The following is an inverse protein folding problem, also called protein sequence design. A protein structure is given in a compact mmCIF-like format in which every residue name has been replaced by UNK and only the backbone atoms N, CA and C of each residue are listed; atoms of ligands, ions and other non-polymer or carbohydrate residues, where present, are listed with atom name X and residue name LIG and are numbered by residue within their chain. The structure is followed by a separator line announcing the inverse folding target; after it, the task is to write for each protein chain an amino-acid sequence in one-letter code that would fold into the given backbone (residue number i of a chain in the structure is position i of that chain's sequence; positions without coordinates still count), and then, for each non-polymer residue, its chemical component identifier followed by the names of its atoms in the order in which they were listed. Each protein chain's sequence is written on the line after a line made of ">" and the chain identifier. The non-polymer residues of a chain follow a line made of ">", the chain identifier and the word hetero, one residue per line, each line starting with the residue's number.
data_IF_302011180388
#
_entry.id   IF_302011180388
#
_cell.length_a   1.000
_cell.length_b   1.000
_cell.length_c   1.000
_cell.angle_alpha   90.00
_cell.angle_beta   90.00
_cell.angle_gamma   90.00
#
_symmetry.space_group_name_H-M   'P 1'
#
loop_
_entity.id
_entity.type
_entity.pdbx_description
1 polymer ?
#
# COMPACT_ATOMS: atom_id res chain seq x y z
N UNK A 1 3.56 -43.45 37.70
CA UNK A 1 3.93 -44.82 36.77
C UNK A 1 4.87 -44.29 36.19
N UNK A 2 6.53 -44.65 36.17
CA UNK A 2 7.63 -44.12 35.32
C UNK A 2 7.02 -44.83 33.71
N UNK A 3 6.84 -44.08 33.19
CA UNK A 3 6.68 -44.47 31.75
C UNK A 3 7.46 -43.69 31.11
N UNK A 4 8.60 -44.46 30.43
CA UNK A 4 9.23 -44.18 29.61
C UNK A 4 9.35 -43.03 28.35
N UNK A 5 8.20 -42.85 28.41
CA UNK A 5 7.38 -42.03 27.26
C UNK A 5 7.50 -40.50 27.69
N UNK A 6 7.57 -40.02 29.15
CA UNK A 6 7.42 -39.01 30.27
C UNK A 6 9.14 -38.44 29.73
N UNK A 7 9.29 -37.24 29.49
CA UNK A 7 10.71 -36.73 29.32
C UNK A 7 10.87 -35.99 30.42
N UNK A 8 9.87 -35.46 31.55
CA UNK A 8 10.22 -35.07 32.62
C UNK A 8 9.32 -35.45 33.56
N UNK A 9 9.92 -36.34 34.31
CA UNK A 9 8.90 -37.27 35.72
C UNK A 9 8.63 -36.08 37.05
N UNK A 10 9.43 -34.76 36.90
CA UNK A 10 9.29 -33.68 37.79
C UNK A 10 8.28 -32.91 37.74
N UNK A 11 7.62 -33.07 36.06
CA UNK A 11 6.48 -31.86 35.63
C UNK A 11 5.61 -32.38 35.29
N UNK A 12 4.17 -32.68 35.80
CA UNK A 12 3.01 -33.38 34.96
C UNK A 12 2.37 -32.97 34.22
N UNK A 13 3.19 -31.42 33.68
CA UNK A 13 2.41 -30.65 33.05
C UNK A 13 3.49 -31.32 31.05
N UNK A 14 4.81 -31.68 31.41
CA UNK A 14 5.97 -32.19 30.19
C UNK A 14 5.23 -33.78 30.08
N UNK A 15 4.49 -33.97 28.82
CA UNK A 15 4.27 -35.57 28.50
C UNK A 15 3.74 -35.09 27.45
N UNK A 16 3.91 -36.92 26.71
CA UNK A 16 3.48 -36.96 25.36
C UNK A 16 2.13 -36.49 24.76
N UNK A 17 1.27 -36.35 25.70
CA UNK A 17 -0.21 -35.51 25.56
C UNK A 17 -0.15 -34.36 25.60
N UNK A 18 0.79 -33.67 26.48
CA UNK A 18 0.92 -31.91 26.52
C UNK A 18 1.03 -31.31 25.28
N UNK A 19 0.07 -30.14 24.74
CA UNK A 19 -0.01 -29.14 24.02
C UNK A 19 1.58 -28.17 24.31
N UNK A 20 1.90 -28.19 22.94
CA UNK A 20 3.26 -27.06 22.98
C UNK A 20 3.18 -25.69 23.62
N UNK A 21 3.17 -25.47 24.64
CA UNK A 21 3.44 -23.76 25.11
C UNK A 21 4.93 -23.07 24.61
N UNK A 22 5.09 -21.85 24.33
CA UNK A 22 6.21 -21.04 23.74
C UNK A 22 7.20 -20.86 24.69
N UNK A 23 7.97 -21.70 25.25
CA UNK A 23 8.42 -21.66 26.55
C UNK A 23 9.79 -22.23 26.42
N UNK A 24 10.50 -22.91 25.22
CA UNK A 24 11.43 -23.12 25.07
C UNK A 24 11.71 -24.63 25.55
N UNK A 25 10.85 -25.12 25.92
CA UNK A 25 10.89 -26.40 26.23
C UNK A 25 9.41 -27.20 25.18
N UNK A 26 10.50 -28.89 24.97
CA UNK A 26 9.37 -29.40 24.64
C UNK A 26 8.70 -30.35 25.63
N UNK A 27 7.32 -29.65 25.33
CA UNK A 27 6.10 -29.84 26.32
C UNK A 27 5.69 -31.21 26.33
N UNK A 28 5.34 -31.72 24.84
CA UNK A 28 5.03 -33.20 24.02
C UNK A 28 6.33 -34.25 24.26
N UNK A 29 6.91 -34.04 24.31
CA UNK A 29 8.12 -34.94 24.65
C UNK A 29 8.53 -35.75 22.57
N UNK A 30 8.19 -34.85 21.79
CA UNK A 30 8.16 -35.05 20.10
C UNK A 30 10.40 -34.74 19.85
N UNK A 31 11.31 -34.71 20.70
CA UNK A 31 12.00 -33.85 20.05
C UNK A 31 12.17 -32.46 19.54
N UNK A 32 10.64 -32.34 18.90
CA UNK A 32 11.02 -30.70 19.06
C UNK A 32 10.53 -29.40 19.96
N UNK A 33 11.23 -28.60 20.10
CA UNK A 33 10.97 -27.88 20.65
C UNK A 33 9.96 -26.44 20.22
N UNK A 34 8.65 -26.17 21.34
CA UNK A 34 7.37 -25.09 20.59
C UNK A 34 7.19 -25.37 19.15
N UNK A 35 7.30 -26.56 18.69
CA UNK A 35 6.55 -26.85 17.69
C UNK A 35 4.79 -27.16 18.02
N UNK A 36 4.03 -27.18 16.43
CA UNK A 36 3.34 -27.15 16.76
C UNK A 36 2.01 -25.93 17.86
N UNK A 37 2.84 -25.27 18.10
CA UNK A 37 2.08 -23.82 19.07
C UNK A 37 0.84 -23.49 17.79
N UNK A 38 -0.35 -22.74 18.49
CA UNK A 38 -1.53 -22.50 17.59
C UNK A 38 -0.81 -21.25 16.96
N UNK A 39 -0.68 -20.70 16.02
CA UNK A 39 -1.22 -19.63 15.19
C UNK A 39 -1.52 -18.46 15.78
N UNK A 40 -0.86 -17.13 16.07
CA UNK A 40 -1.87 -16.04 16.22
C UNK A 40 -3.35 -15.51 15.60
N UNK A 41 -4.44 -14.80 16.34
CA UNK A 41 -5.22 -14.41 15.98
C UNK A 41 -4.57 -13.95 14.46
N UNK A 42 -5.46 -13.68 13.35
CA UNK A 42 -5.29 -12.89 11.90
C UNK A 42 -5.85 -11.34 12.82
N UNK A 43 -4.71 -10.63 12.12
CA UNK A 43 -5.27 -9.14 12.87
C UNK A 43 -6.35 -8.58 12.00
N UNK A 44 -6.79 -7.59 12.83
CA UNK A 44 -8.68 -7.21 12.30
C UNK A 44 -8.06 -6.44 10.53
N UNK A 45 -9.15 -5.33 10.92
CA UNK A 45 -8.96 -4.38 9.41
C UNK A 45 -8.60 -3.64 9.62
N UNK A 46 -7.35 -3.49 8.41
CA UNK A 46 -6.25 -2.10 8.30
C UNK A 46 -6.93 -0.97 7.72
N UNK A 47 -6.80 0.16 8.84
CA UNK A 47 -7.60 1.40 8.79
C UNK A 47 -6.24 1.95 8.00
N UNK A 48 -6.56 2.88 7.47
CA UNK A 48 -6.08 3.49 6.17
C UNK A 48 -6.57 4.10 5.26
N UNK A 49 -6.35 5.09 4.07
CA UNK A 49 -7.02 5.72 2.74
C UNK A 49 -6.62 4.95 1.98
N UNK A 50 -7.40 3.82 1.69
CA UNK A 50 -7.41 2.92 0.93
C UNK A 50 -7.42 3.43 -0.78
N UNK A 51 -8.01 4.32 -1.09
CA UNK A 51 -8.48 5.19 -2.33
C UNK A 51 -8.01 6.50 -2.28
N UNK A 52 -7.12 6.70 -3.64
CA UNK A 52 -7.28 8.45 -3.43
C UNK A 52 -6.78 8.90 -4.89
N UNK A 53 -6.92 9.84 -5.21
CA UNK A 53 -6.69 10.98 -5.82
C UNK A 53 -5.62 11.93 -5.67
N UNK A 54 -4.37 11.48 -6.07
CA UNK A 54 -3.00 11.80 -5.47
C UNK A 54 -3.08 13.30 -6.66
N UNK A 55 -1.99 14.18 -5.90
CA UNK A 55 -1.75 15.19 -6.59
C UNK A 55 -0.06 14.56 -7.08
N UNK A 56 0.63 15.48 -8.25
CA UNK A 56 1.60 14.62 -9.15
C UNK A 56 2.97 15.01 -8.07
N UNK A 57 2.81 15.12 -6.77
CA UNK A 57 4.16 15.26 -6.27
C UNK A 57 4.03 14.00 -5.20
N UNK A 58 5.05 13.92 -4.20
CA UNK A 58 5.32 13.02 -3.86
C UNK A 58 4.81 13.28 -2.25
N UNK A 59 3.70 12.17 -1.52
CA UNK A 59 3.11 12.41 -0.57
C UNK A 59 3.25 10.83 0.05
N UNK A 60 2.76 10.96 1.59
CA UNK A 60 2.74 9.95 2.43
C UNK A 60 1.59 9.47 3.00
N UNK A 61 1.37 8.57 3.32
CA UNK A 61 -0.07 8.11 4.60
C UNK A 61 0.13 7.06 5.56
N UNK A 62 -0.46 6.83 6.16
CA UNK A 62 -0.15 5.57 7.42
C UNK A 62 -1.34 4.25 7.10
N UNK A 63 -0.86 3.97 7.81
CA UNK A 63 -2.16 2.13 7.93
C UNK A 63 -1.80 1.76 9.03
N UNK A 64 -2.94 1.45 10.06
CA UNK A 64 -3.01 0.98 11.25
C UNK A 64 -3.77 -0.31 11.65
N UNK A 65 -3.21 -0.94 12.15
CA UNK A 65 -4.34 -2.28 12.79
C UNK A 65 -4.44 -2.24 14.07
N UNK A 66 -4.88 -2.75 14.48
CA UNK A 66 -5.18 -3.11 16.03
C UNK A 66 -4.41 -3.78 16.41
N UNK A 67 -3.86 -3.95 17.90
CA UNK A 67 -2.94 -5.02 18.01
C UNK A 67 -3.75 -6.35 18.29
N UNK A 68 -2.99 -7.00 18.26
CA UNK A 68 -3.30 -8.73 18.07
C UNK A 68 -2.28 -9.52 19.55
N UNK A 69 -3.59 -9.68 20.31
CA UNK A 69 -2.77 -10.47 21.47
C UNK A 69 -2.11 -11.66 21.33
N UNK A 70 -0.89 -11.75 21.69
CA UNK A 70 0.36 -12.51 21.94
C UNK A 70 1.35 -11.63 20.52
N UNK A 71 1.24 -10.72 20.11
CA UNK A 71 1.91 -10.53 19.21
C UNK A 71 3.11 -9.49 19.55
N UNK A 72 4.43 -9.64 19.47
CA UNK A 72 5.70 -9.22 19.34
C UNK A 72 5.88 -8.28 18.56
N UNK A 73 5.34 -8.50 17.49
CA UNK A 73 5.66 -7.67 16.14
C UNK A 73 4.37 -7.91 15.20
N UNK A 74 5.12 -7.15 13.86
CA UNK A 74 4.13 -7.03 12.83
C UNK A 74 4.96 -6.79 11.64
N UNK A 75 4.60 -8.08 10.65
CA UNK A 75 5.42 -7.55 8.88
C UNK A 75 4.03 -7.18 8.11
N UNK A 76 4.87 -6.13 7.85
CA UNK A 76 4.36 -5.39 6.53
C UNK A 76 4.14 -5.40 4.83
N UNK A 77 3.92 -5.61 4.00
CA UNK A 77 3.90 -5.69 2.87
C UNK A 77 3.40 -4.87 1.77
N UNK A 78 3.67 -4.08 0.99
CA UNK A 78 3.17 -3.29 0.04
C UNK A 78 3.46 -3.16 -0.97
N UNK A 79 1.76 -2.84 -1.86
CA UNK A 79 2.47 -2.88 -3.50
C UNK A 79 3.52 -2.30 -4.14
N UNK A 80 3.74 -2.94 -5.03
CA UNK A 80 5.05 -2.08 -5.87
C UNK A 80 4.25 -0.40 -6.03
N UNK A 81 5.61 0.64 -6.09
CA UNK A 81 4.97 2.00 -6.42
C UNK A 81 4.82 2.45 -4.50
N UNK A 82 4.67 1.82 -4.00
CA UNK A 82 4.71 1.98 -2.29
C UNK A 82 6.15 1.86 -1.67
N UNK A 83 6.56 2.79 -0.71
CA UNK A 83 7.90 2.12 0.00
C UNK A 83 7.32 2.40 1.44
N UNK A 84 7.75 1.61 2.53
CA UNK A 84 7.75 1.74 3.90
C UNK A 84 8.76 2.68 4.76
N UNK A 85 8.44 3.78 5.13
CA UNK A 85 9.17 4.67 5.29
C UNK A 85 9.95 5.04 6.88
N UNK A 86 8.52 4.55 7.75
CA UNK A 86 8.49 4.23 9.07
C UNK A 86 7.57 3.06 9.54
N UNK A 87 7.96 2.55 10.95
CA UNK A 87 6.92 1.32 11.43
C UNK A 87 6.85 -0.02 11.08
N UNK A 88 7.29 -0.12 9.98
CA UNK A 88 8.02 -1.71 10.04
C UNK A 88 8.20 -2.58 11.23
N UNK A 89 7.37 -3.38 12.15
CA UNK A 89 7.36 -4.37 12.80
C UNK A 89 6.80 -3.47 13.93
N UNK A 90 5.42 -2.54 13.66
CA UNK A 90 4.80 -1.85 14.57
C UNK A 90 3.25 -2.26 14.05
N UNK A 91 2.27 -1.99 14.94
CA UNK A 91 0.90 -1.82 14.68
C UNK A 91 0.53 -0.38 13.27
N UNK A 92 1.14 0.44 12.93
CA UNK A 92 1.35 1.06 12.31
C UNK A 92 2.27 1.43 11.52
N UNK A 93 2.03 1.89 10.25
CA UNK A 93 3.20 2.24 9.33
C UNK A 93 3.08 3.14 8.77
N UNK A 94 4.25 4.07 8.97
CA UNK A 94 3.89 5.01 7.06
C UNK A 94 4.55 4.69 5.79
N UNK A 95 4.03 5.09 5.07
CA UNK A 95 4.79 4.78 3.32
C UNK A 95 3.94 5.93 2.91
N UNK A 96 5.02 5.87 1.61
CA UNK A 96 5.16 7.29 0.68
C UNK A 96 5.53 6.21 -0.63
N UNK A 97 4.39 7.08 -1.86
CA UNK A 97 4.34 6.61 -2.88
C UNK A 97 5.67 7.38 -3.95
N UNK A 98 6.37 6.89 -4.83
CA UNK A 98 7.47 7.50 -5.20
C UNK A 98 7.52 6.90 -6.63
N UNK A 99 7.31 8.20 -7.86
CA UNK A 99 6.53 7.84 -9.41
C UNK A 99 5.52 6.98 -9.23
N UNK A 100 3.80 7.84 -8.86
CA UNK A 100 3.08 7.49 -9.37
C UNK A 100 3.45 7.51 -11.28
N UNK A 101 2.86 6.93 -12.14
CA UNK A 101 2.73 6.94 -13.88
C UNK A 101 1.30 7.51 -13.86
N UNK A 102 1.15 8.91 -14.75
CA UNK A 102 0.12 9.76 -14.84
C UNK A 102 -0.89 8.17 -15.72
N UNK A 103 -0.57 7.03 -16.10
CA UNK A 103 -1.43 6.33 -16.75
C UNK A 103 -1.91 5.31 -16.19
N UNK A 104 -1.27 4.62 -15.08
CA UNK A 104 -1.36 2.91 -14.53
C UNK A 104 -1.66 3.50 -13.13
N UNK A 105 -1.72 4.63 -12.30
CA UNK A 105 -1.88 4.88 -10.74
C UNK A 105 -0.87 3.98 -9.95
N UNK A 106 -1.16 3.11 -8.98
CA UNK A 106 -0.14 2.33 -7.89
C UNK A 106 -1.70 1.46 -7.08
N UNK A 107 -1.93 0.29 -7.58
CA UNK A 107 -3.21 -0.50 -7.16
C UNK A 107 -2.38 -2.27 -6.15
N UNK A 108 -2.76 -2.22 -5.70
CA UNK A 108 -2.51 -3.66 -4.84
C UNK A 108 -3.18 -4.29 -3.87
N UNK A 109 -2.43 -5.24 -3.28
CA UNK A 109 -2.83 -5.50 -1.52
C UNK A 109 -1.46 -5.36 -0.96
N UNK A 110 -2.09 -4.35 0.41
CA UNK A 110 -0.97 -4.15 1.92
C UNK A 110 -1.61 -4.97 2.54
N UNK A 111 -0.75 -5.67 2.83
CA UNK A 111 -1.15 -7.01 3.97
C UNK A 111 -0.40 -6.53 5.54
N UNK A 112 -0.79 -7.56 6.25
CA UNK A 112 0.22 -7.24 7.46
C UNK A 112 -0.20 -8.83 8.18
N UNK A 113 1.14 -8.78 9.02
CA UNK A 113 0.93 -10.38 9.74
C UNK A 113 1.50 -9.70 10.90
N UNK A 114 0.69 -10.81 12.25
CA UNK A 114 1.33 -10.46 13.84
C UNK A 114 2.40 -11.27 13.83
N UNK A 115 3.29 -10.95 14.36
CA UNK A 115 4.82 -11.93 14.85
C UNK A 115 4.19 -12.35 16.17
N UNK A 116 4.43 -12.76 16.36
CA UNK A 116 5.02 -13.36 17.98
C UNK A 116 6.18 -14.26 18.30
N UNK A 117 6.51 -14.76 19.44
CA UNK A 117 8.19 -15.45 19.76
C UNK A 117 8.19 -17.07 19.11
N UNK A 118 6.91 -17.58 18.80
CA UNK A 118 7.25 -19.13 18.40
C UNK A 118 6.23 -19.48 17.37
N UNK A 119 5.43 -18.57 16.95
CA UNK A 119 3.95 -18.53 15.57
C UNK A 119 3.66 -17.01 15.45
N UNK A 120 3.57 -17.07 14.29
CA UNK A 120 2.76 -15.72 13.21
C UNK A 120 1.11 -16.15 12.97
N UNK A 121 0.38 -15.03 12.84
CA UNK A 121 -1.01 -15.19 12.01
C UNK A 121 -1.05 -15.77 10.75
N UNK A 122 -1.71 -15.39 9.69
CA UNK A 122 -2.32 -15.58 9.06
C UNK A 122 -2.60 -14.25 8.75
N UNK A 123 -2.11 -13.36 7.23
CA UNK A 123 -1.98 -12.40 6.90
C UNK A 123 -3.61 -11.06 6.50
N UNK A 124 -3.45 -10.22 7.26
CA UNK A 124 -5.12 -9.63 7.00
C UNK A 124 -4.38 -8.72 6.08
N UNK A 125 -5.37 -8.33 5.13
CA UNK A 125 -5.13 -7.67 3.55
C UNK A 125 -6.22 -6.45 3.18
N UNK A 126 -5.68 -5.34 2.70
CA UNK A 126 -6.41 -4.46 2.04
C UNK A 126 -6.02 -3.92 0.68
N UNK A 127 -7.27 -4.05 -0.37
CA UNK A 127 -6.55 -3.61 -1.64
C UNK A 127 -6.30 -2.03 -1.72
N UNK A 128 -5.19 -1.39 -2.05
CA UNK A 128 -5.68 -0.07 -2.40
C UNK A 128 -4.86 0.46 -3.97
N UNK A 129 -5.67 1.55 -3.86
CA UNK A 129 -5.77 1.62 -5.51
C UNK A 129 -5.24 3.57 -5.63
N UNK A 130 -4.69 3.52 -6.20
CA UNK A 130 -4.26 5.81 -6.17
C UNK A 130 -4.19 5.76 -7.39
N UNK A 131 -4.82 7.15 -7.77
CA UNK A 131 -4.73 7.00 -9.00
C UNK A 131 -3.85 8.86 -9.01
N UNK A 132 -3.24 9.69 -10.15
CA UNK A 132 -2.84 10.91 -10.37
C UNK A 132 -4.60 11.41 -11.01
N UNK A 133 -4.96 11.98 -10.62
CA UNK A 133 -6.35 13.20 -11.21
C UNK A 133 -5.69 13.22 -12.03
N UNK A 134 -6.67 12.98 -13.24
CA UNK A 134 -6.45 13.71 -14.93
C UNK A 134 -6.76 15.57 -14.79
N UNK A 135 -5.74 16.08 -15.78
CA UNK A 135 -6.13 17.48 -15.87
C UNK A 135 -7.51 17.65 -16.46
N UNK A 136 -8.26 18.62 -15.56
CA UNK A 136 -9.24 19.53 -15.95
C UNK A 136 -9.32 19.60 -17.21
N UNK A 137 -11.18 20.19 -17.97
CA UNK A 137 -11.10 20.45 -18.70
C UNK A 137 -10.52 21.73 -19.17
N UNK A 138 -9.87 22.07 -20.14
CA UNK A 138 -9.53 23.86 -20.28
C UNK A 138 -10.67 24.37 -20.12
N UNK A 139 -10.63 25.77 -19.64
CA UNK A 139 -11.56 26.86 -19.61
C UNK A 139 -11.93 27.02 -21.40
N UNK A 140 -12.31 28.56 -21.18
CA UNK A 140 -12.55 29.00 -22.89
C UNK A 140 -11.69 29.65 -23.51
N UNK A 141 -11.65 29.04 -24.83
CA UNK A 141 -10.03 29.80 -25.09
C UNK A 141 -10.88 31.28 -25.59
N UNK A 142 -9.80 32.42 -25.32
CA UNK A 142 -9.33 33.15 -25.66
C UNK A 142 -8.79 33.89 -26.47
N UNK A 143 -9.36 34.33 -27.72
CA UNK A 143 -8.72 35.03 -29.00
C UNK A 143 -9.93 35.75 -29.81
N UNK A 144 -9.65 36.18 -31.13
CA UNK A 144 -10.85 37.42 -31.68
C UNK A 144 -11.54 36.01 -32.38
N UNK A 145 -12.79 36.39 -32.26
CA UNK A 145 -14.25 35.60 -33.04
C UNK A 145 -13.61 35.15 -34.47
N UNK A 146 -13.59 36.46 -35.35
CA UNK A 146 -13.08 36.24 -36.50
C UNK A 146 -11.92 36.74 -37.02
N UNK A 147 -11.38 36.45 -38.15
CA UNK A 147 -10.10 36.25 -38.95
C UNK A 147 -10.07 36.77 -40.18
N UNK A 148 -9.48 37.54 -40.82
CA UNK A 148 -9.42 37.78 -42.34
C UNK A 148 -8.28 36.78 -42.81
N UNK A 149 -8.95 36.19 -44.08
CA UNK A 149 -7.51 35.49 -44.93
C UNK A 149 -6.60 37.03 -45.01
N UNK A 150 -5.44 35.82 -44.44
CA UNK A 150 -3.55 36.08 -44.80
C UNK A 150 -3.49 36.84 -43.43
N UNK A 151 -4.96 36.62 -42.00
CA UNK A 151 -4.00 37.35 -40.71
C UNK A 151 -3.79 36.36 -39.99
N UNK A 152 -2.95 37.22 -38.95
CA UNK A 152 -2.38 36.00 -37.33
C UNK A 152 -3.20 36.38 -36.74
N UNK A 153 -3.72 35.65 -36.12
CA UNK A 153 -4.22 35.35 -34.69
C UNK A 153 -3.84 34.93 -33.43
N UNK A 154 -3.65 35.61 -32.61
CA UNK A 154 -3.03 34.86 -31.03
C UNK A 154 -4.38 34.30 -30.73
N UNK A 155 -4.69 32.75 -30.13
CA UNK A 155 -5.23 32.43 -29.20
C UNK A 155 -4.54 31.62 -28.17
N UNK A 156 -5.32 31.58 -27.00
CA UNK A 156 -5.01 31.09 -25.57
C UNK A 156 -5.66 31.02 -24.60
N UNK A 157 -4.99 30.01 -23.70
CA UNK A 157 -5.95 29.42 -22.43
C UNK A 157 -5.40 29.46 -21.56
N UNK A 158 -6.32 29.51 -20.52
CA UNK A 158 -5.58 30.12 -19.05
C UNK A 158 -4.78 28.41 -18.73
N UNK A 159 -3.63 28.61 -17.91
CA UNK A 159 -3.14 27.40 -18.03
C UNK A 159 -3.94 26.26 -16.47
N UNK A 160 -3.97 25.02 -17.42
CA UNK A 160 -4.63 23.89 -16.61
C UNK A 160 -3.86 23.45 -15.23
N UNK A 161 -4.18 23.00 -14.37
CA UNK A 161 -3.39 21.99 -13.39
C UNK A 161 -2.93 20.85 -14.06
N UNK A 162 -1.75 20.54 -13.89
CA UNK A 162 -1.38 19.11 -14.18
C UNK A 162 -1.32 18.84 -15.58
N UNK A 163 -1.71 19.81 -16.66
CA UNK A 163 -1.06 19.57 -17.77
C UNK A 163 0.15 19.80 -18.31
N UNK A 164 0.87 18.69 -19.29
CA UNK A 164 2.44 18.45 -19.52
C UNK A 164 2.36 19.53 -20.66
N UNK A 165 1.75 19.19 -21.51
CA UNK A 165 1.33 20.06 -22.85
C UNK A 165 0.07 20.12 -23.43
N UNK A 166 -0.86 20.97 -24.67
CA UNK A 166 -1.60 21.20 -24.84
C UNK A 166 -1.81 20.78 -26.93
N UNK A 167 -3.23 20.23 -26.95
CA UNK A 167 -2.96 19.98 -28.31
C UNK A 167 -4.17 20.68 -29.45
N UNK A 168 -3.71 21.52 -30.35
CA UNK A 168 -4.40 22.39 -30.81
C UNK A 168 -4.97 21.83 -32.18
N UNK A 169 -6.68 22.10 -32.31
CA UNK A 169 -7.14 21.16 -33.74
C UNK A 169 -7.65 22.59 -34.10
N UNK A 170 -7.11 22.83 -35.31
CA UNK A 170 -7.57 23.96 -35.81
C UNK A 170 -8.62 23.72 -37.20
N UNK A 171 -9.41 24.50 -37.47
CA UNK A 171 -10.22 24.67 -38.91
C UNK A 171 -9.40 24.36 -40.60
N UNK A 172 -9.95 23.71 -41.08
CA UNK A 172 -9.75 23.79 -42.25
C UNK A 172 -9.01 25.06 -42.77
N UNK A 173 -7.67 25.20 -43.30
CA UNK A 173 -7.31 26.30 -44.15
C UNK A 173 -6.65 27.13 -42.70
N UNK A 174 -6.70 26.73 -41.65
CA UNK A 174 -5.76 27.71 -40.57
C UNK A 174 -4.34 26.58 -40.48
N UNK A 175 -3.17 27.11 -40.32
CA UNK A 175 -1.57 26.47 -39.69
C UNK A 175 -1.56 27.44 -38.52
N UNK A 176 -0.83 26.30 -37.50
CA UNK A 176 -0.07 27.10 -35.97
C UNK A 176 1.58 27.17 -36.85
N UNK A 177 1.42 28.81 -36.43
CA UNK A 177 2.71 29.33 -36.85
C UNK A 177 3.84 29.33 -35.68
N UNK A 178 3.31 29.08 -34.38
CA UNK A 178 3.86 28.94 -32.96
C UNK A 178 2.75 28.79 -32.16
N UNK A 179 3.92 27.97 -30.53
CA UNK A 179 3.35 27.22 -29.78
C UNK A 179 2.37 26.50 -29.72
N UNK A 180 2.66 25.65 -30.76
CA UNK A 180 1.76 24.02 -30.84
C UNK A 180 2.71 23.39 -29.25
N UNK A 181 1.60 22.92 -28.79
CA UNK A 181 2.01 22.09 -27.23
C UNK A 181 2.49 22.93 -26.15
N UNK A 182 2.44 24.42 -26.11
CA UNK A 182 2.40 25.16 -24.98
C UNK A 182 0.88 25.47 -24.62
#
# INVERSE_FOLDING_TARGET
>A
VFDNSDCNDANAAINPAAAELCNGIDDNCNGLTDDGVAPLPTPGTIVGTAAACLPATFGSTTFTVAPVAGATGYTWSVPAGFTILAGQGSTTITVQWTNVSIHNGISGNMCVTAVGTCSSSLPSCVFVEYHIAAPVMPNSISGPGKVCPGDVATYSIAAVARATSYNWTLPAGMTITSGAGT
#
